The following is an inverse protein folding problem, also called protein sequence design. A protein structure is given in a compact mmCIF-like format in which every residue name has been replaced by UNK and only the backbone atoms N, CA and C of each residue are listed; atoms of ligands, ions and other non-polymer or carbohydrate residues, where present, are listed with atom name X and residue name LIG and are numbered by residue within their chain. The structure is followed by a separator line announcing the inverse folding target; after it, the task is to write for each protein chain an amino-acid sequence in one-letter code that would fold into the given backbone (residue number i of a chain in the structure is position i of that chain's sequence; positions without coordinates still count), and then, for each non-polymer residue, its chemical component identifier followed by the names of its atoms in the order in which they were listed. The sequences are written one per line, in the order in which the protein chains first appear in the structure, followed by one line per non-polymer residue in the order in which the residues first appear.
data_IF_929676843568
#
_entry.id   IF_929676843568
#
_cell.length_a   1.000
_cell.length_b   1.000
_cell.length_c   1.000
_cell.angle_alpha   90.00
_cell.angle_beta   90.00
_cell.angle_gamma   90.00
#
_symmetry.space_group_name_H-M   'P 1'
#
loop_
_entity.id
_entity.type
_entity.pdbx_description
1 polymer ?
#
# COMPACT_ATOMS: atom_id res chain seq x y z
N UNK A 1 15.72 -69.06 15.34
CA UNK A 1 14.71 -68.16 15.61
C UNK A 1 15.10 -66.84 15.95
N UNK A 2 16.05 -66.00 14.91
CA UNK A 2 16.68 -64.64 15.03
C UNK A 2 16.36 -63.26 14.45
N UNK A 3 14.88 -63.45 14.11
CA UNK A 3 14.58 -62.92 12.52
C UNK A 3 13.36 -61.83 13.37
N UNK A 4 12.67 -61.96 14.79
CA UNK A 4 11.35 -61.01 14.79
C UNK A 4 11.92 -59.90 15.59
N UNK A 5 12.91 -60.13 16.52
CA UNK A 5 13.19 -58.92 17.60
C UNK A 5 13.56 -57.74 16.55
N UNK A 6 14.00 -57.28 15.63
CA UNK A 6 14.51 -56.79 15.25
C UNK A 6 13.64 -55.31 14.77
N UNK A 7 12.24 -55.53 13.92
CA UNK A 7 11.02 -55.27 13.75
C UNK A 7 10.52 -53.97 15.32
N UNK A 8 10.51 -54.86 16.06
CA UNK A 8 10.22 -53.54 17.46
C UNK A 8 11.13 -52.66 17.64
N UNK A 9 12.35 -52.70 17.30
CA UNK A 9 13.24 -51.89 17.57
C UNK A 9 13.08 -50.63 16.62
N UNK A 10 12.04 -50.26 15.12
CA UNK A 10 12.23 -49.76 14.43
C UNK A 10 11.15 -48.90 14.73
N UNK A 11 10.04 -49.19 15.75
CA UNK A 11 8.85 -48.50 15.88
C UNK A 11 8.85 -46.77 16.88
N UNK A 12 9.79 -47.04 17.64
CA UNK A 12 10.16 -46.08 18.02
C UNK A 12 11.09 -44.70 17.02
N UNK A 13 11.73 -45.73 16.39
CA UNK A 13 13.21 -44.49 14.90
C UNK A 13 11.85 -43.97 14.68
N UNK A 14 10.68 -44.63 13.75
CA UNK A 14 9.99 -44.14 12.75
C UNK A 14 9.32 -43.28 13.45
N UNK A 15 8.78 -43.42 15.00
CA UNK A 15 7.62 -42.34 15.44
C UNK A 15 8.53 -41.17 15.83
N UNK A 16 9.72 -41.03 16.00
CA UNK A 16 10.70 -40.03 16.36
C UNK A 16 10.64 -39.37 14.89
N UNK A 17 11.07 -39.90 13.75
CA UNK A 17 10.95 -39.85 12.49
C UNK A 17 9.72 -38.65 12.32
N UNK A 18 8.52 -39.10 12.41
CA UNK A 18 7.25 -38.73 12.52
C UNK A 18 7.21 -36.95 13.08
N UNK A 19 7.65 -37.38 14.40
CA UNK A 19 7.41 -36.39 15.02
C UNK A 19 8.41 -34.95 14.74
N UNK A 20 9.72 -35.42 14.07
CA UNK A 20 10.85 -34.01 13.56
C UNK A 20 10.09 -34.03 12.41
N UNK A 21 9.19 -34.80 11.32
CA UNK A 21 8.52 -34.54 10.41
C UNK A 21 7.28 -33.15 10.66
N UNK A 22 6.75 -33.75 11.52
CA UNK A 22 5.44 -32.86 12.21
C UNK A 22 5.91 -31.64 12.92
N UNK A 23 6.73 -31.78 13.60
CA UNK A 23 7.30 -30.31 13.95
C UNK A 23 8.12 -29.31 13.38
N UNK A 24 8.97 -29.50 12.15
CA UNK A 24 9.26 -29.07 11.17
C UNK A 24 7.80 -28.35 10.21
N UNK A 25 7.43 -28.74 9.71
CA UNK A 25 6.22 -28.88 9.04
C UNK A 25 5.11 -27.42 9.88
N UNK A 26 5.27 -27.78 11.69
CA UNK A 26 4.22 -26.93 12.24
C UNK A 26 5.41 -25.96 12.14
N UNK A 27 6.72 -25.87 12.50
CA UNK A 27 7.53 -24.64 12.58
C UNK A 27 7.66 -23.69 11.24
N UNK A 28 7.53 -24.16 10.40
CA UNK A 28 7.56 -23.69 8.78
C UNK A 28 5.82 -23.30 8.71
N UNK A 29 4.95 -23.76 8.55
CA UNK A 29 3.70 -22.97 8.99
C UNK A 29 3.47 -22.04 9.62
N UNK A 30 3.77 -21.89 11.24
CA UNK A 30 3.38 -20.78 12.22
C UNK A 30 4.73 -19.52 11.45
N UNK A 31 6.20 -20.15 11.23
CA UNK A 31 7.05 -19.17 10.80
C UNK A 31 6.26 -18.24 9.40
N UNK A 32 5.47 -19.07 8.34
CA UNK A 32 5.06 -18.12 7.18
C UNK A 32 3.88 -17.61 7.35
N UNK A 33 2.93 -18.08 8.53
CA UNK A 33 2.07 -17.14 9.47
C UNK A 33 2.53 -15.90 9.83
N UNK A 34 3.27 -15.67 11.06
CA UNK A 34 3.88 -15.02 11.23
C UNK A 34 4.67 -13.70 10.62
N UNK A 35 5.54 -13.96 9.46
CA UNK A 35 5.82 -13.60 8.50
C UNK A 35 5.15 -12.39 7.56
N UNK A 36 3.80 -13.36 7.29
CA UNK A 36 2.74 -12.62 6.40
C UNK A 36 1.97 -11.93 6.77
N UNK A 37 1.81 -12.25 8.13
CA UNK A 37 0.84 -10.97 9.19
C UNK A 37 1.70 -9.81 9.79
N UNK A 38 3.11 -10.35 9.59
CA UNK A 38 3.81 -8.83 9.96
C UNK A 38 4.18 -7.89 8.75
N UNK A 39 4.28 -8.37 7.83
CA UNK A 39 4.15 -7.74 6.43
C UNK A 39 3.16 -6.89 6.66
N UNK A 40 1.87 -7.98 6.41
CA UNK A 40 0.39 -6.74 6.42
C UNK A 40 0.44 -5.78 7.30
N UNK A 41 1.21 -6.10 7.88
CA UNK A 41 0.90 -4.99 9.68
C UNK A 41 1.63 -3.49 9.12
N UNK A 42 3.11 -3.86 8.26
CA UNK A 42 3.82 -3.15 7.92
C UNK A 42 3.41 -2.31 7.04
N UNK A 43 2.63 -3.12 6.32
CA UNK A 43 2.29 -2.27 4.72
C UNK A 43 1.04 -1.67 4.81
N UNK A 44 1.68 -0.28 5.39
CA UNK A 44 0.37 0.91 5.16
C UNK A 44 0.71 1.80 4.28
N UNK A 45 -0.15 2.33 3.13
CA UNK A 45 -0.39 3.28 2.68
C UNK A 45 0.02 4.50 3.11
N UNK A 46 1.02 5.26 3.40
CA UNK A 46 1.02 6.50 3.63
C UNK A 46 1.63 7.72 2.91
N UNK A 47 0.73 8.66 2.54
CA UNK A 47 0.65 10.01 1.59
C UNK A 47 0.95 11.17 3.07
N UNK A 48 1.94 11.51 2.24
CA UNK A 48 2.19 12.93 2.91
C UNK A 48 2.06 14.09 2.36
N UNK A 49 1.70 15.66 2.30
CA UNK A 49 1.87 16.63 1.54
C UNK A 49 2.91 17.51 1.94
N UNK A 50 3.85 17.63 1.35
CA UNK A 50 5.30 18.01 1.39
C UNK A 50 5.02 19.61 1.15
N UNK A 51 4.37 19.64 0.39
CA UNK A 51 4.21 21.47 0.33
C UNK A 51 2.96 21.47 -0.56
N UNK A 52 2.37 22.67 0.26
CA UNK A 52 1.00 23.54 -0.28
C UNK A 52 1.02 25.07 -0.66
N UNK A 53 0.56 25.62 -1.64
CA UNK A 53 0.67 27.06 -1.75
C UNK A 53 0.30 27.56 -2.60
N UNK A 54 -0.62 28.43 -2.50
CA UNK A 54 -1.63 29.27 -3.21
C UNK A 54 -1.07 30.47 -3.88
N UNK A 55 -0.78 30.58 -5.20
CA UNK A 55 -0.56 31.77 -6.46
C UNK A 55 -1.78 32.76 -6.35
N UNK A 56 -1.74 33.96 -5.44
CA UNK A 56 -3.31 34.85 -5.86
C UNK A 56 -3.24 35.36 -7.09
N UNK A 57 -1.68 35.84 -7.65
CA UNK A 57 -1.56 36.39 -9.02
C UNK A 57 -1.73 35.49 -10.20
N UNK A 58 -2.10 34.01 -10.27
CA UNK A 58 -2.48 32.77 -11.47
C UNK A 58 -3.46 32.37 -10.32
N UNK A 59 -4.18 32.51 -9.42
CA UNK A 59 -5.15 32.29 -8.93
C UNK A 59 -5.27 30.44 -9.11
N UNK A 60 -3.76 29.74 -8.56
CA UNK A 60 -3.43 28.20 -8.59
C UNK A 60 -2.80 28.06 -7.48
N UNK A 61 -3.70 26.92 -7.05
CA UNK A 61 -3.49 26.12 -5.83
C UNK A 61 -1.89 24.87 -6.37
N UNK A 62 -0.95 25.02 -5.68
CA UNK A 62 0.18 23.85 -6.19
C UNK A 62 0.11 22.81 -4.76
N UNK A 63 -0.01 21.81 -4.51
CA UNK A 63 0.14 20.90 -3.83
C UNK A 63 0.91 19.48 -3.87
N UNK A 64 2.00 19.16 -3.50
CA UNK A 64 2.64 18.29 -3.42
C UNK A 64 2.50 17.25 -2.54
N UNK A 65 2.12 16.13 -3.18
CA UNK A 65 1.71 14.92 -2.53
C UNK A 65 2.63 13.90 -2.47
N UNK A 66 3.67 12.87 -1.70
CA UNK A 66 4.24 11.71 -1.37
C UNK A 66 3.98 10.95 -1.04
N UNK A 67 4.18 9.72 -1.50
CA UNK A 67 3.96 8.53 -0.72
C UNK A 67 5.47 8.29 -0.08
N UNK A 68 5.28 8.03 1.46
CA UNK A 68 6.44 7.94 1.99
C UNK A 68 6.03 6.07 2.31
N UNK A 69 4.66 5.88 2.25
CA UNK A 69 4.40 4.47 2.62
C UNK A 69 5.38 3.19 1.88
N UNK A 70 4.95 1.86 2.23
CA UNK A 70 5.79 0.96 1.84
C UNK A 70 5.26 -0.31 0.40
N UNK A 71 3.88 0.41 0.16
CA UNK A 71 2.85 0.02 -0.69
C UNK A 71 2.54 1.10 -1.87
N UNK A 72 2.07 0.81 -2.98
CA UNK A 72 1.43 1.22 -4.18
C UNK A 72 0.40 2.12 -4.20
N UNK A 73 0.19 3.03 -3.93
CA UNK A 73 -1.31 3.74 -3.96
C UNK A 73 -2.05 3.95 -5.22
N UNK A 74 -2.80 3.87 -6.14
CA UNK A 74 -3.34 3.66 -7.08
C UNK A 74 -4.77 4.29 -7.29
N UNK A 75 -5.84 4.81 -8.00
CA UNK A 75 -6.36 5.36 -8.20
C UNK A 75 -6.71 6.38 -7.53
N UNK A 76 -6.58 7.63 -7.67
CA UNK A 76 -5.88 8.66 -6.91
C UNK A 76 -7.39 9.62 -6.97
N UNK A 77 -8.57 9.65 -6.06
CA UNK A 77 -9.61 10.90 -6.05
C UNK A 77 -9.03 11.78 -5.25
N UNK A 78 -9.57 12.98 -5.76
CA UNK A 78 -8.57 14.05 -4.92
C UNK A 78 -9.89 15.00 -4.42
N UNK A 79 -10.24 15.10 -3.39
CA UNK A 79 -11.75 15.90 -2.55
C UNK A 79 -10.58 16.84 -1.77
N UNK A 80 -11.22 17.72 -2.42
CA UNK A 80 -11.04 19.34 -1.16
C UNK A 80 -11.93 19.68 0.17
N UNK A 81 -12.32 19.27 0.90
CA UNK A 81 -13.12 19.85 1.81
C UNK A 81 -12.74 21.22 2.39
N UNK A 82 -13.47 22.11 2.39
CA UNK A 82 -13.45 22.95 2.94
C UNK A 82 -13.50 23.42 4.25
N UNK A 83 -13.79 24.58 5.12
CA UNK A 83 -13.71 24.52 6.48
C UNK A 83 -15.35 24.39 7.34
N UNK A 84 -16.05 24.93 5.89
CA UNK A 84 -17.74 25.19 5.95
C UNK A 84 -18.40 24.02 5.59
N UNK A 85 -17.68 23.42 5.68
CA UNK A 85 -17.87 21.71 5.23
C UNK A 85 -18.44 21.13 3.42
N UNK A 86 -18.45 22.23 2.48
CA UNK A 86 -18.31 22.22 1.28
C UNK A 86 -17.27 21.58 0.84
N UNK A 87 -17.74 20.35 -0.49
CA UNK A 87 -16.58 19.61 -0.98
C UNK A 87 -16.94 19.63 -2.04
N UNK A 88 -15.23 20.48 -2.41
CA UNK A 88 -14.93 20.25 -3.96
C UNK A 88 -14.17 19.28 -4.32
N UNK A 89 -15.24 18.56 -4.88
CA UNK A 89 -13.94 17.12 -6.43
C UNK A 89 -13.24 17.81 -7.26
N UNK A 90 -12.33 17.34 -6.97
CA UNK A 90 -11.68 17.78 -8.50
C UNK A 90 -12.19 17.00 -9.21
N UNK A 91 -12.99 16.73 -10.09
CA UNK A 91 -13.51 15.80 -11.64
C UNK A 91 -12.10 15.97 -12.32
N UNK A 92 -11.87 13.91 -12.05
CA UNK A 92 -10.70 14.25 -13.06
C UNK A 92 -12.12 13.28 -14.51
N UNK A 93 -12.36 14.03 -15.62
CA UNK A 93 -10.95 15.10 -16.58
C UNK A 93 -12.14 16.26 -16.57
N UNK A 94 -11.86 17.61 -16.04
CA UNK A 94 -12.27 18.65 -16.42
C UNK A 94 -11.41 19.56 -15.82
N UNK A 95 -10.33 19.13 -15.48
CA UNK A 95 -9.47 20.43 -15.14
C UNK A 95 -8.89 20.80 -16.18
N UNK A 96 -9.24 21.55 -16.86
CA UNK A 96 -8.27 22.47 -18.32
C UNK A 96 -6.51 22.83 -17.81
N UNK A 97 -6.28 21.01 -17.51
CA UNK A 97 -4.28 21.17 -17.15
C UNK A 97 -3.70 22.46 -18.22
N UNK A 98 -2.95 23.18 -17.79
CA UNK A 98 -1.89 24.20 -18.27
C UNK A 98 -0.58 22.94 -18.96
N UNK A 99 -0.83 21.75 -19.68
CA UNK A 99 -0.01 21.16 -20.31
C UNK A 99 -0.48 19.88 -20.44
N UNK A 100 -0.14 18.99 -22.13
CA UNK A 100 -0.79 18.32 -22.84
C UNK A 100 -1.06 16.97 -23.01
N UNK A 101 -1.72 16.46 -21.64
CA UNK A 101 -1.78 15.21 -21.70
C UNK A 101 -3.23 15.28 -20.28
N UNK A 102 -4.39 14.46 -21.24
CA UNK A 102 -5.50 14.26 -19.97
C UNK A 102 -4.93 13.01 -19.20
N UNK A 103 -4.44 13.28 -17.74
CA UNK A 103 -3.52 12.09 -16.75
C UNK A 103 -5.25 12.21 -16.46
N UNK A 104 -5.99 10.65 -16.70
CA UNK A 104 -6.82 10.41 -15.63
C UNK A 104 -5.96 10.04 -14.65
N UNK A 105 -6.70 10.65 -13.67
CA UNK A 105 -6.16 10.69 -12.02
C UNK A 105 -6.52 8.88 -11.58
N UNK A 106 -7.71 8.38 -12.51
CA UNK A 106 -7.70 7.07 -11.83
C UNK A 106 -6.34 5.95 -12.19
N UNK A 107 -6.01 6.29 -13.24
CA UNK A 107 -4.43 5.67 -13.75
C UNK A 107 -3.17 5.97 -13.15
N UNK A 108 -3.40 6.94 -12.40
CA UNK A 108 -2.34 7.33 -11.90
C UNK A 108 -1.59 6.43 -10.48
N UNK A 109 -0.60 6.01 -10.78
CA UNK A 109 0.07 5.10 -9.69
C UNK A 109 0.87 5.52 -8.91
N UNK A 110 1.17 6.01 -7.61
CA UNK A 110 2.10 6.38 -6.57
C UNK A 110 2.99 5.10 -5.71
N UNK A 111 4.49 5.05 -7.06
CA UNK A 111 5.13 3.80 -5.78
C UNK A 111 6.17 4.56 -4.55
N UNK A 112 6.17 3.86 -4.06
CA UNK A 112 7.10 4.54 -2.57
C UNK A 112 8.24 5.47 -2.99
N UNK A 113 8.27 6.55 -2.38
CA UNK A 113 9.20 7.77 -2.66
C UNK A 113 8.58 8.89 -3.57
N UNK A 114 7.75 8.43 -4.54
CA UNK A 114 7.22 9.15 -5.94
C UNK A 114 6.58 10.10 -5.42
N UNK A 115 6.04 11.46 -5.55
CA UNK A 115 5.50 12.46 -5.54
C UNK A 115 4.63 12.96 -6.62
N UNK A 116 3.48 13.04 -6.52
CA UNK A 116 2.51 13.77 -7.41
C UNK A 116 2.45 14.96 -7.26
N UNK A 117 2.13 16.15 -8.03
CA UNK A 117 1.58 17.36 -7.92
C UNK A 117 0.63 17.52 -8.98
N UNK A 118 -0.35 18.74 -8.07
CA UNK A 118 -1.33 19.11 -8.53
C UNK A 118 -1.40 20.41 -8.71
N UNK A 119 -1.98 20.47 -9.23
CA UNK A 119 -2.31 21.77 -10.12
C UNK A 119 -3.63 21.96 -10.18
N UNK A 120 -4.49 22.95 -8.91
CA UNK A 120 -5.68 24.00 -9.23
C UNK A 120 -5.83 24.97 -9.44
N UNK A 121 -6.52 25.21 -10.80
CA UNK A 121 -7.21 26.86 -10.84
C UNK A 121 -8.37 27.16 -9.71
N UNK A 122 -8.56 28.15 -8.94
CA UNK A 122 -9.42 28.85 -8.32
C UNK A 122 -9.87 29.88 -8.88
N UNK A 123 -10.95 30.06 -8.78
CA UNK A 123 -12.18 31.42 -9.68
C UNK A 123 -12.33 31.72 -8.32
N UNK A 124 -11.99 32.76 -8.12
CA UNK A 124 -12.58 33.54 -6.94
C UNK A 124 -13.86 34.29 -7.81
N UNK A 125 -15.55 34.33 -7.10
CA UNK A 125 -16.66 35.10 -8.00
C UNK A 125 -16.58 36.03 -6.42
N UNK A 126 -16.64 37.67 -6.53
CA UNK A 126 -16.69 38.44 -6.00
C UNK A 126 -18.08 38.71 -6.14
#
# INVERSE_FOLDING_TARGET
MKGLQRVKALSPIVSTLILIAAALIGAALIYRYFTTASLIATTKPELVIEDASYNPASQTLFMSIRNMGLVTVQGVEIHIMCSDGTEITIPGPSATLLSPTEIDLTQVKLNPGDTLTILAQLSSTT
#
